data_IF_498549979416
#
_entry.id   IF_498549979416
#
_cell.length_a   1.000
_cell.length_b   1.000
_cell.length_c   1.000
_cell.angle_alpha   90.00
_cell.angle_beta   90.00
_cell.angle_gamma   90.00
#
_symmetry.space_group_name_H-M   'P 1'
#
loop_
_entity.id
_entity.type
_entity.pdbx_description
1 polymer ?
#
# COMPACT_ATOMS: atom_id res chain seq x y z
N UNK A 1 -18.02 4.17 -8.49
CA UNK A 1 -17.11 4.15 -8.69
C UNK A 1 -17.53 2.85 -7.85
N UNK A 2 -16.77 1.35 -8.06
CA UNK A 2 -17.44 -0.03 -7.37
C UNK A 2 -16.31 -0.37 -6.81
N UNK A 3 -15.93 -0.55 -5.36
CA UNK A 3 -15.30 -0.76 -4.95
C UNK A 3 -15.02 -2.22 -3.45
N UNK A 4 -14.24 -3.27 -4.38
CA UNK A 4 -14.61 -4.92 -3.48
C UNK A 4 -13.77 -4.25 -1.73
N UNK A 5 -14.56 -4.97 -1.15
CA UNK A 5 -13.93 -5.12 0.42
C UNK A 5 -13.99 -6.35 1.01
N UNK A 6 -12.97 -7.10 1.28
CA UNK A 6 -13.19 -8.42 1.76
C UNK A 6 -13.23 -8.33 3.39
N UNK A 7 -14.62 -8.36 3.90
CA UNK A 7 -15.05 -8.46 5.01
C UNK A 7 -14.88 -9.24 5.91
N UNK A 8 -14.17 -10.45 6.13
CA UNK A 8 -13.45 -11.33 6.86
C UNK A 8 -11.97 -11.00 6.73
N UNK A 9 -11.49 -10.26 6.05
CA UNK A 9 -9.89 -10.14 6.43
C UNK A 9 -9.39 -9.32 7.67
N UNK A 10 -8.41 -9.49 8.12
CA UNK A 10 -7.67 -8.72 9.37
C UNK A 10 -8.44 -8.84 10.88
N UNK A 11 -7.24 -8.66 11.90
CA UNK A 11 -7.94 -8.68 13.12
C UNK A 11 -9.05 -8.53 14.03
N UNK A 12 -9.50 -7.41 13.46
CA UNK A 12 -10.80 -6.76 14.08
C UNK A 12 -12.23 -6.79 12.76
N UNK A 13 -12.19 -7.87 12.05
CA UNK A 13 -12.83 -8.43 10.98
C UNK A 13 -14.03 -9.15 12.00
N UNK A 14 -15.29 -9.19 11.18
CA UNK A 14 -16.46 -8.51 11.06
C UNK A 14 -16.33 -6.71 10.62
N UNK A 15 -16.27 -6.57 12.06
CA UNK A 15 -16.65 -5.23 12.65
C UNK A 15 -15.81 -3.70 11.64
N UNK A 16 -14.69 -3.75 11.46
CA UNK A 16 -14.09 -2.14 11.36
C UNK A 16 -14.16 -2.39 9.79
N UNK A 17 -14.16 -3.97 8.98
CA UNK A 17 -14.06 -3.29 7.27
C UNK A 17 -15.76 -3.46 7.54
N UNK A 18 -16.65 -3.52 7.94
CA UNK A 18 -18.16 -3.41 7.41
C UNK A 18 -18.51 -1.49 8.03
N UNK A 19 -17.99 -1.49 9.29
CA UNK A 19 -18.17 -0.03 10.15
C UNK A 19 -17.23 1.37 8.57
N UNK A 20 -15.55 0.64 8.15
CA UNK A 20 -15.04 1.13 7.54
C UNK A 20 -15.72 1.72 6.20
N UNK A 21 -16.42 0.87 5.65
CA UNK A 21 -17.18 0.39 4.19
C UNK A 21 -18.24 1.36 4.24
N UNK A 22 -19.46 1.27 5.53
CA UNK A 22 -20.44 2.27 5.64
C UNK A 22 -19.77 3.64 5.78
N UNK A 23 -18.91 3.41 6.52
CA UNK A 23 -18.54 5.08 6.63
C UNK A 23 -17.75 5.98 4.86
N UNK A 24 -17.02 5.02 4.67
CA UNK A 24 -16.37 5.46 3.11
C UNK A 24 -17.45 5.89 1.68
N UNK A 25 -18.69 4.88 1.50
CA UNK A 25 -20.34 5.15 0.97
C UNK A 25 -20.66 6.53 1.46
N UNK A 26 -20.82 6.90 2.85
CA UNK A 26 -21.52 7.98 3.02
C UNK A 26 -20.41 9.12 2.65
N UNK A 27 -19.28 9.06 2.86
CA UNK A 27 -18.32 10.66 3.01
C UNK A 27 -17.98 10.45 1.65
N UNK A 28 -17.86 9.37 0.83
CA UNK A 28 -17.52 9.38 -0.52
C UNK A 28 -18.13 9.50 -1.53
N UNK A 29 -19.56 9.15 -1.72
CA UNK A 29 -20.31 8.43 -2.32
C UNK A 29 -19.99 7.00 -3.20
N UNK A 30 -19.05 6.32 -2.74
CA UNK A 30 -18.41 4.52 -2.80
C UNK A 30 -19.51 3.94 -3.10
N UNK A 31 -19.59 3.13 -4.48
CA UNK A 31 -20.65 1.90 -4.38
C UNK A 31 -19.46 0.72 -3.82
N UNK A 32 -19.94 -0.13 -2.50
CA UNK A 32 -19.01 -1.15 -1.94
C UNK A 32 -19.43 -2.36 -2.10
N UNK A 33 -18.66 -3.25 -2.12
CA UNK A 33 -19.56 -4.73 -2.23
C UNK A 33 -18.43 -5.49 -1.23
N UNK A 34 -19.12 -5.59 0.32
CA UNK A 34 -18.37 -6.60 1.09
C UNK A 34 -18.44 -7.75 1.10
N UNK A 35 -17.66 -8.78 0.64
CA UNK A 35 -17.49 -10.08 0.43
C UNK A 35 -17.08 -10.92 1.82
N UNK A 36 -18.22 -11.31 2.26
CA UNK A 36 -17.86 -12.10 3.62
C UNK A 36 -19.39 -13.07 3.56
N UNK A 37 -19.37 -13.78 5.38
CA UNK A 37 -20.42 -14.18 5.27
C UNK A 37 -21.42 -12.99 5.86
N UNK A 38 -22.57 -13.39 4.94
CA UNK A 38 -23.52 -12.30 4.96
C UNK A 38 -24.57 -11.90 5.96
N UNK A 39 -24.65 -13.60 7.05
CA UNK A 39 -25.31 -13.62 8.58
C UNK A 39 -24.44 -12.33 9.74
N UNK A 40 -23.10 -12.24 9.27
CA UNK A 40 -22.03 -11.83 10.42
C UNK A 40 -21.71 -10.41 9.79
N UNK A 41 -21.78 -9.63 8.92
CA UNK A 41 -22.34 -8.61 8.59
C UNK A 41 -23.39 -7.64 8.85
N UNK A 42 -24.96 -8.64 8.48
CA UNK A 42 -25.76 -8.03 9.10
C UNK A 42 -25.79 -7.95 10.22
N UNK A 43 -25.40 -8.68 11.35
CA UNK A 43 -25.08 -8.82 12.73
C UNK A 43 -24.37 -7.47 13.50
N UNK A 44 -23.34 -7.54 12.30
CA UNK A 44 -22.43 -6.25 12.79
C UNK A 44 -23.73 -4.93 12.40
N UNK A 45 -24.22 -4.47 11.52
CA UNK A 45 -25.14 -3.68 11.35
C UNK A 45 -26.18 -3.33 12.35
N UNK A 46 -26.86 -4.54 12.57
CA UNK A 46 -27.79 -4.16 13.41
C UNK A 46 -27.54 -3.97 14.72
N UNK A 47 -26.07 -4.09 15.26
CA UNK A 47 -24.91 -4.22 16.63
C UNK A 47 -25.04 -2.80 16.76
N UNK A 48 -24.82 -1.56 15.28
CA UNK A 48 -24.48 -0.74 15.47
C UNK A 48 -25.52 -0.15 15.29
N UNK A 49 -26.86 0.06 15.31
CA UNK A 49 -28.13 0.28 14.97
C UNK A 49 -28.65 0.29 13.43
N UNK A 50 -28.02 -0.21 12.45
CA UNK A 50 -27.99 -0.19 11.01
C UNK A 50 -29.25 -1.25 10.46
N UNK A 51 -30.35 -1.31 10.89
CA UNK A 51 -31.51 -1.93 10.29
C UNK A 51 -31.65 -2.59 9.12
N UNK A 52 -30.93 -1.72 7.67
CA UNK A 52 -31.08 -1.81 6.25
C UNK A 52 -29.50 -1.32 6.07
N UNK A 53 -29.07 -2.00 4.71
CA UNK A 53 -27.95 -1.75 4.09
C UNK A 53 -28.39 0.00 3.44
N UNK A 54 -27.12 0.35 4.20
CA UNK A 54 -27.42 1.69 3.33
C UNK A 54 -27.35 1.99 1.95
N UNK A 55 -27.42 3.01 1.27
CA UNK A 55 -27.54 2.86 -0.42
C UNK A 55 -26.01 2.87 -0.78
N UNK A 56 -25.88 2.36 -1.80
CA UNK A 56 -24.44 2.22 -2.72
C UNK A 56 -23.92 0.67 -1.54
N UNK A 57 -24.32 0.25 -0.92
CA UNK A 57 -23.40 -1.02 -0.40
C UNK A 57 -24.26 -2.54 -0.56
N UNK A 58 -23.31 -3.45 -1.31
CA UNK A 58 -23.90 -4.64 -1.41
C UNK A 58 -23.59 -5.43 -0.99
N UNK A 59 -24.21 -6.66 -0.45
CA UNK A 59 -23.38 -8.26 0.26
C UNK A 59 -23.09 -9.13 -0.76
N UNK A 60 -21.66 -9.56 -1.22
CA UNK A 60 -21.44 -10.87 -1.59
C UNK A 60 -21.20 -11.94 -1.03
N UNK A 61 -22.14 -12.93 -0.42
CA UNK A 61 -21.68 -13.82 0.28
C UNK A 61 -20.62 -15.24 -0.22
N UNK A 62 -19.87 -14.85 1.29
CA UNK A 62 -18.85 -16.07 0.92
C UNK A 62 -18.52 -16.78 2.20
N UNK A 63 -18.23 -18.38 2.21
CA UNK A 63 -18.58 -18.83 3.58
C UNK A 63 -17.40 -19.15 4.29
N UNK A 64 -16.37 -18.67 3.63
CA UNK A 64 -14.77 -19.34 3.74
C UNK A 64 -14.21 -18.19 4.19
N UNK A 65 -13.24 -18.58 4.77
CA UNK A 65 -11.83 -17.33 4.88
C UNK A 65 -10.61 -17.79 5.25
N UNK A 66 -9.70 -16.87 4.32
CA UNK A 66 -7.99 -17.28 4.44
C UNK A 66 -7.78 -16.74 5.30
N UNK A 67 -7.04 -18.14 6.33
CA UNK A 67 -6.48 -17.91 7.61
C UNK A 67 -5.12 -17.42 7.42
N UNK A 68 -4.36 -16.81 8.66
CA UNK A 68 -2.99 -16.25 8.62
C UNK A 68 -1.95 -17.40 8.60
N UNK A 69 -2.70 -18.38 8.48
CA UNK A 69 -1.38 -20.00 8.33
C UNK A 69 -1.50 -20.79 7.83
N UNK A 70 -2.46 -20.34 6.74
CA UNK A 70 -2.66 -21.08 5.15
C UNK A 70 -1.68 -20.89 4.18
N UNK A 71 -1.19 -21.40 3.43
CA UNK A 71 0.11 -21.60 2.32
C UNK A 71 -0.67 -20.51 1.64
N UNK A 72 -0.23 -19.53 0.95
CA UNK A 72 -0.35 -18.62 0.41
C UNK A 72 -0.34 -19.07 -1.19
N UNK A 73 0.41 -20.23 -1.63
CA UNK A 73 0.59 -20.85 -2.68
C UNK A 73 -0.73 -21.82 -2.94
N UNK A 74 -1.40 -22.49 -2.51
CA UNK A 74 -2.37 -23.20 -2.25
C UNK A 74 -3.66 -22.98 -1.85
N UNK A 75 -3.22 -22.00 -1.15
CA UNK A 75 -5.16 -21.33 -0.59
C UNK A 75 -6.03 -20.78 -1.71
N UNK A 76 -5.87 -20.24 -2.56
CA UNK A 76 -6.80 -19.96 -3.63
C UNK A 76 -7.39 -21.26 -4.55
N UNK A 77 -6.63 -21.97 -4.47
CA UNK A 77 -7.36 -23.33 -5.15
C UNK A 77 -8.14 -24.47 -3.81
N UNK A 78 -7.42 -24.16 -2.64
CA UNK A 78 -7.98 -25.02 -1.37
C UNK A 78 -9.23 -24.07 -0.84
N UNK A 79 -9.18 -22.79 -1.25
CA UNK A 79 -10.43 -22.19 -0.14
C UNK A 79 -10.97 -21.24 -1.53
N UNK A 80 -11.26 -21.30 -2.56
CA UNK A 80 -11.72 -20.90 -3.89
C UNK A 80 -13.66 -20.02 -3.63
N UNK A 81 -14.11 -20.49 -2.17
CA UNK A 81 -15.27 -19.42 -1.66
C UNK A 81 -14.87 -18.71 -0.65
N UNK A 82 -13.49 -18.39 -0.28
CA UNK A 82 -13.24 -17.67 0.84
C UNK A 82 -13.39 -15.88 -0.11
N UNK A 83 -14.04 -14.94 1.25
CA UNK A 83 -13.98 -14.00 0.78
C UNK A 83 -12.83 -12.98 0.20
N UNK A 84 -11.36 -13.17 -0.16
CA UNK A 84 -10.84 -13.01 -0.46
C UNK A 84 -10.06 -13.77 -2.31
N UNK A 85 -10.71 -14.64 -2.09
CA UNK A 85 -10.57 -15.31 -3.02
C UNK A 85 -11.84 -15.28 -4.40
N UNK A 86 -13.00 -14.84 -3.23
CA UNK A 86 -14.12 -14.46 -4.34
C UNK A 86 -13.89 -13.16 -4.43
N UNK A 87 -13.52 -11.90 -3.90
CA UNK A 87 -13.49 -10.59 -4.48
C UNK A 87 -12.52 -10.36 -5.05
N UNK A 88 -11.49 -11.51 -5.40
CA UNK A 88 -10.35 -11.10 -6.47
C UNK A 88 -10.94 -11.15 -7.54
N UNK A 89 -11.83 -12.52 -7.79
CA UNK A 89 -12.68 -12.67 -8.71
C UNK A 89 -13.56 -12.06 -9.64
N UNK A 90 -14.44 -11.26 -8.23
CA UNK A 90 -15.02 -10.21 -8.72
C UNK A 90 -13.99 -9.10 -8.94
N UNK A 91 -13.21 -8.81 -9.07
CA UNK A 91 -12.07 -7.72 -9.59
C UNK A 91 -11.83 -8.18 -10.73
N UNK A 92 -11.28 -9.34 -10.90
CA UNK A 92 -10.85 -9.81 -12.02
C UNK A 92 -12.04 -9.64 -13.26
N UNK A 93 -13.24 -10.36 -12.74
CA UNK A 93 -14.14 -10.28 -13.89
C UNK A 93 -15.22 -8.81 -13.88
N UNK A 94 -14.04 -7.77 -13.47
CA UNK A 94 -15.03 -6.61 -13.64
C UNK A 94 -16.76 -6.08 -12.93
N UNK A 95 -16.47 -6.66 -11.82
CA UNK A 95 -17.98 -6.77 -11.00
C UNK A 95 -17.39 -5.05 -9.75
N UNK A 96 -15.78 -5.11 -10.15
CA UNK A 96 -15.34 -3.63 -9.35
C UNK A 96 -14.47 -3.36 -10.19
N UNK A 97 -14.20 -1.84 -9.24
CA UNK A 97 -12.88 -1.48 -10.04
C UNK A 97 -11.53 -1.22 -9.12
N UNK A 98 -11.97 -1.47 -7.74
CA UNK A 98 -10.75 -2.28 -6.83
C UNK A 98 -11.38 -3.34 -5.91
N UNK A 99 -9.92 -3.95 -4.80
CA UNK A 99 -10.17 -5.18 -4.18
C UNK A 99 -9.14 -4.23 -3.08
N UNK A 100 -9.59 -4.53 -1.52
CA UNK A 100 -9.15 -3.75 -0.28
C UNK A 100 -9.59 -5.33 0.53
N UNK A 101 -8.17 -5.33 1.17
CA UNK A 101 -8.21 -6.54 1.98
C UNK A 101 -7.33 -6.63 3.62
N UNK A 102 -7.19 -6.89 4.18
CA UNK A 102 -6.32 -6.71 5.76
C UNK A 102 -6.22 -8.45 5.90
N UNK A 103 -6.51 -9.00 5.12
CA UNK A 103 -6.04 -10.57 5.31
C UNK A 103 -4.59 -11.30 5.26
N UNK A 104 -4.24 -12.14 5.22
CA UNK A 104 -2.67 -12.86 4.60
C UNK A 104 -2.29 -11.59 3.38
N UNK A 105 -1.02 -11.19 4.27
CA UNK A 105 -0.54 -10.43 2.46
C UNK A 105 0.72 -11.45 1.36
N UNK A 106 0.43 -12.27 2.04
CA UNK A 106 0.62 -13.77 1.00
C UNK A 106 0.08 -13.95 0.19
N UNK A 107 -1.11 -14.43 0.50
CA UNK A 107 -2.17 -14.93 -0.14
C UNK A 107 -2.78 -13.93 -0.84
N UNK A 108 -2.87 -12.82 -0.44
CA UNK A 108 -3.46 -11.55 -1.30
C UNK A 108 -2.38 -11.16 -2.23
N UNK A 109 -1.09 -11.04 -2.65
CA UNK A 109 -0.23 -10.86 -3.32
C UNK A 109 -0.57 -12.02 -4.30
N UNK A 110 -0.63 -12.95 -3.68
CA UNK A 110 -0.35 -14.75 -4.88
C UNK A 110 -2.07 -14.32 -5.69
N UNK A 111 -2.95 -14.27 -5.05
CA UNK A 111 -4.28 -14.42 -5.17
C UNK A 111 -4.27 -12.99 -6.30
N UNK A 112 -3.88 -12.05 -6.21
CA UNK A 112 -4.10 -10.85 -7.21
C UNK A 112 -3.66 -10.79 -8.45
N UNK A 113 -1.98 -11.41 -8.40
CA UNK A 113 -0.79 -12.19 -9.50
C UNK A 113 -1.53 -13.18 -10.41
N UNK A 114 -1.98 -14.24 -9.46
CA UNK A 114 -3.09 -15.24 -10.49
C UNK A 114 -4.28 -15.07 -10.44
N UNK A 115 -4.72 -14.33 -10.58
CA UNK A 115 -6.79 -14.05 -10.31
C UNK A 115 -6.51 -12.64 -11.69
N UNK A 116 -6.51 -11.27 -10.96
CA UNK A 116 -5.96 -10.09 -11.33
C UNK A 116 -5.07 -9.79 -12.42
N UNK A 117 -4.48 -10.51 -12.13
CA UNK A 117 -2.90 -10.86 -13.15
C UNK A 117 -2.10 -9.34 -13.24
N UNK A 118 -0.89 -9.35 -13.51
CA UNK A 118 -0.03 -8.15 -13.80
C UNK A 118 -0.03 -7.48 -14.78
N UNK A 119 0.58 -6.25 -15.05
CA UNK A 119 0.31 -5.21 -15.98
C UNK A 119 1.20 -6.02 -17.06
N UNK A 120 1.09 -6.17 -18.06
CA UNK A 120 1.91 -6.71 -19.17
C UNK A 120 3.48 -5.99 -19.54
N UNK A 121 4.27 -7.34 -19.20
CA UNK A 121 5.70 -6.68 -19.28
C UNK A 121 5.98 -6.22 -17.62
N UNK A 122 5.54 -6.20 -16.66
CA UNK A 122 6.01 -6.40 -15.31
C UNK A 122 6.15 -7.74 -14.81
N UNK A 123 7.24 -8.16 -13.87
CA UNK A 123 7.89 -9.45 -13.66
C UNK A 123 7.32 -9.78 -12.68
N UNK A 124 7.30 -8.61 -11.49
CA UNK A 124 7.06 -8.99 -10.06
C UNK A 124 5.72 -7.61 -9.90
N UNK A 125 5.13 -7.98 -8.97
CA UNK A 125 4.28 -6.70 -8.17
C UNK A 125 4.67 -6.69 -6.90
N UNK A 126 5.14 -5.25 -6.88
CA UNK A 126 5.38 -4.15 -5.51
C UNK A 126 4.60 -4.19 -4.11
N UNK A 127 4.77 -4.40 -3.02
CA UNK A 127 4.17 -3.46 -2.30
C UNK A 127 4.73 -2.35 -1.93
N UNK A 128 4.20 -1.08 -2.07
CA UNK A 128 4.55 -0.22 -2.02
C UNK A 128 3.70 1.07 -1.04
N UNK A 129 4.38 0.87 0.11
CA UNK A 129 3.44 2.08 1.41
C UNK A 129 4.56 3.11 1.20
N UNK A 130 3.22 3.88 1.14
CA UNK A 130 4.00 5.69 1.34
C UNK A 130 3.49 6.54 3.14
N UNK A 131 5.20 7.04 2.89
CA UNK A 131 5.19 7.34 4.83
C UNK A 131 5.06 8.95 4.38
N UNK A 132 4.80 9.60 5.43
CA UNK A 132 4.81 11.13 5.33
C UNK A 132 7.02 11.39 5.49
N UNK A 133 7.02 12.62 4.98
CA UNK A 133 8.48 12.83 5.18
C UNK A 133 8.86 14.82 5.43
N UNK A 134 9.82 14.49 6.08
CA UNK A 134 9.94 15.88 6.93
C UNK A 134 10.01 17.36 5.96
N UNK A 135 9.88 16.76 4.73
CA UNK A 135 9.90 17.55 3.63
C UNK A 135 7.98 18.46 3.49
N UNK A 136 7.19 17.96 4.16
CA UNK A 136 5.54 17.88 4.50
C UNK A 136 4.71 17.17 3.25
N UNK A 137 5.52 16.08 2.30
CA UNK A 137 5.39 15.70 1.43
C UNK A 137 5.22 13.90 1.66
N UNK A 138 5.23 13.17 0.85
CA UNK A 138 5.29 11.33 1.25
C UNK A 138 6.57 11.10 0.31
N UNK A 139 7.09 9.75 0.95
CA UNK A 139 8.43 8.64 0.36
C UNK A 139 7.85 7.84 -0.19
N UNK A 140 7.29 7.27 -0.74
CA UNK A 140 7.12 5.81 -1.63
C UNK A 140 8.37 4.89 -1.42
N UNK A 141 7.98 3.76 -0.76
CA UNK A 141 9.11 2.58 -0.27
C UNK A 141 9.00 1.45 -1.61
N UNK A 142 9.56 1.02 -2.44
CA UNK A 142 9.12 -0.28 -3.38
C UNK A 142 10.51 -1.07 -3.53
N UNK A 143 10.60 -2.44 -2.94
CA UNK A 143 9.34 -3.17 -2.17
C UNK A 143 9.60 -3.17 -0.66
N UNK A 144 8.08 -3.65 -0.44
CA UNK A 144 8.05 -3.81 1.41
C UNK A 144 7.04 -5.17 1.62
N UNK A 145 8.17 -5.77 1.33
CA UNK A 145 8.12 -7.67 1.99
C UNK A 145 6.83 -8.86 0.82
N UNK A 146 6.98 -8.05 -0.71
CA UNK A 146 6.03 -9.05 -1.81
C UNK A 146 7.71 -9.56 -2.74
N UNK A 147 8.55 -9.09 -1.96
CA UNK A 147 9.46 -9.90 -2.89
C UNK A 147 10.84 -9.97 -2.10
N UNK A 148 11.27 -11.00 -1.02
CA UNK A 148 11.96 -10.64 -0.40
C UNK A 148 13.93 -10.72 -1.43
N UNK A 149 13.83 -11.48 -1.93
CA UNK A 149 14.77 -11.50 -3.07
C UNK A 149 14.67 -10.99 -4.64
N UNK A 150 15.28 -10.48 -4.96
CA UNK A 150 14.83 -9.39 -6.37
C UNK A 150 16.53 -9.40 -7.20
N UNK A 151 15.55 -8.99 -8.69
CA UNK A 151 17.12 -9.37 -9.57
C UNK A 151 17.02 -7.70 -9.77
N UNK A 152 18.01 -7.34 -10.38
CA UNK A 152 18.13 -5.58 -11.08
C UNK A 152 16.84 -5.24 -11.92
N UNK A 153 16.66 -6.43 -12.57
CA UNK A 153 15.09 -5.56 -13.22
C UNK A 153 13.94 -5.46 -12.89
N UNK A 154 13.78 -6.41 -11.81
CA UNK A 154 12.81 -5.74 -10.86
C UNK A 154 13.10 -4.17 -10.05
N UNK A 155 13.98 -4.71 -9.31
CA UNK A 155 14.48 -2.71 -8.78
C UNK A 155 14.45 -1.89 -10.06
N UNK A 156 14.68 -1.90 -11.22
CA UNK A 156 14.28 -1.46 -12.10
C UNK A 156 13.01 -0.83 -12.38
N UNK A 157 12.09 -1.95 -12.62
CA UNK A 157 10.65 -1.85 -12.73
C UNK A 157 10.17 -1.20 -11.05
N UNK A 158 10.47 -1.23 -10.14
CA UNK A 158 10.26 -0.79 -8.90
C UNK A 158 10.33 0.37 -9.14
N UNK A 159 11.50 1.04 -9.67
CA UNK A 159 11.57 2.85 -10.01
C UNK A 159 10.63 3.16 -10.97
N UNK A 160 10.67 2.55 -12.14
CA UNK A 160 9.27 3.03 -13.03
C UNK A 160 7.95 3.25 -12.85
N UNK A 161 7.47 1.88 -11.89
CA UNK A 161 5.74 2.09 -11.51
C UNK A 161 5.84 3.15 -9.91
N UNK A 162 7.18 3.03 -9.25
CA UNK A 162 6.88 4.16 -8.28
C UNK A 162 7.01 5.72 -8.72
N UNK A 163 8.14 5.83 -9.60
CA UNK A 163 8.01 7.01 -10.52
C UNK A 163 6.52 7.05 -10.71
N UNK A 164 5.54 6.80 -11.50
CA UNK A 164 4.51 6.71 -12.23
C UNK A 164 3.55 6.71 -11.15
N UNK A 165 3.36 6.20 -10.27
CA UNK A 165 2.74 6.41 -8.97
C UNK A 165 2.82 7.78 -8.27
N UNK A 166 4.02 7.84 -8.01
CA UNK A 166 4.38 8.89 -7.54
C UNK A 166 3.61 10.87 -8.06
N UNK A 167 3.98 10.60 -9.33
CA UNK A 167 3.35 11.83 -10.52
C UNK A 167 1.91 11.57 -10.49
N UNK A 168 1.09 10.35 -9.98
CA UNK A 168 -0.26 10.03 -10.39
C UNK A 168 -0.91 10.60 -8.85
N UNK A 169 -0.29 9.92 -7.99
CA UNK A 169 -1.31 9.94 -6.72
C UNK A 169 -0.77 10.27 -5.44
N UNK A 170 0.74 11.02 -5.77
CA UNK A 170 1.09 11.66 -4.82
C UNK A 170 1.25 12.92 -5.27
N UNK A 171 0.84 13.47 -6.49
CA UNK A 171 1.24 14.94 -7.17
C UNK A 171 2.72 15.63 -7.04
N UNK A 172 3.59 14.39 -7.56
CA UNK A 172 4.37 14.91 -7.49
C UNK A 172 4.88 15.35 -8.96
N UNK A 173 5.35 16.40 -9.55
CA UNK A 173 5.58 16.37 -11.03
C UNK A 173 6.65 15.77 -11.70
N UNK A 174 7.67 15.34 -10.97
CA UNK A 174 9.28 15.14 -11.30
C UNK A 174 9.97 14.48 -9.90
N UNK A 175 9.64 12.70 -9.76
CA UNK A 175 9.54 12.26 -8.65
C UNK A 175 11.23 12.16 -8.71
N UNK A 176 11.25 12.19 -7.37
CA UNK A 176 12.95 11.61 -7.39
C UNK A 176 13.43 10.28 -6.88
N UNK A 177 13.67 9.38 -7.64
CA UNK A 177 14.00 8.07 -7.54
C UNK A 177 15.48 7.88 -7.29
N UNK A 178 15.36 7.02 -5.75
CA UNK A 178 16.63 6.71 -5.54
C UNK A 178 17.14 5.52 -4.80
N UNK A 179 18.13 4.60 -5.04
CA UNK A 179 18.32 2.60 -4.97
C UNK A 179 19.14 2.89 -3.32
N UNK A 180 17.88 2.22 -2.30
CA UNK A 180 18.45 2.68 -1.08
C UNK A 180 19.79 1.40 -0.96
N UNK A 181 20.66 2.34 -0.58
CA UNK A 181 22.16 1.64 -0.41
C UNK A 181 22.93 1.98 1.30
N UNK A 182 23.85 1.13 1.25
CA UNK A 182 24.77 1.61 2.49
C UNK A 182 25.83 2.82 2.24
N UNK A 183 25.50 4.00 1.10
CA UNK A 183 26.24 4.88 0.91
C UNK A 183 26.07 5.70 -0.21
N UNK A 184 26.33 6.96 -0.42
CA UNK A 184 25.73 7.25 -1.31
C UNK A 184 26.45 7.30 -2.78
N UNK A 185 27.75 7.15 -2.86
CA UNK A 185 28.70 6.54 -3.77
C UNK A 185 27.98 5.24 -4.81
N UNK A 186 28.39 5.66 -5.95
CA UNK A 186 28.01 4.62 -7.18
C UNK A 186 28.90 3.01 -6.57
N UNK A 187 29.86 2.99 -6.28
CA UNK A 187 30.16 1.63 -6.36
C UNK A 187 30.03 1.44 -5.17
N UNK A 188 29.08 1.25 -4.44
CA UNK A 188 28.47 0.85 -3.15
C UNK A 188 27.63 0.05 -3.23
N UNK A 189 27.32 -0.87 -2.14
CA UNK A 189 26.47 -2.36 -2.27
C UNK A 189 26.93 -3.57 -2.81
N UNK A 190 25.82 -4.46 -2.56
CA UNK A 190 26.11 -5.71 -2.84
C UNK A 190 25.79 -5.87 -4.76
N UNK A 191 26.35 -6.91 -5.41
CA UNK A 191 26.43 -6.56 -6.65
C UNK A 191 25.01 -6.61 -7.40
N UNK A 192 23.56 -6.52 -6.57
CA UNK A 192 22.36 -6.11 -7.04
C UNK A 192 22.32 -5.28 -6.74
N UNK A 193 22.91 -4.63 -6.06
CA UNK A 193 22.39 -2.61 -5.97
C UNK A 193 23.42 -2.15 -7.16
N UNK A 194 24.53 -2.54 -7.63
CA UNK A 194 25.55 -2.23 -8.66
C UNK A 194 24.53 -2.37 -10.03
N UNK A 195 24.29 -3.46 -9.87
CA UNK A 195 23.96 -3.49 -11.12
C UNK A 195 22.60 -2.86 -11.60
N UNK A 196 21.26 -2.89 -10.54
CA UNK A 196 20.45 -2.07 -10.50
C UNK A 196 20.78 -0.55 -10.57
N UNK A 197 21.52 0.23 -9.98
CA UNK A 197 22.20 1.39 -10.39
C UNK A 197 22.30 1.53 -11.59
N UNK A 198 23.16 0.68 -12.12
CA UNK A 198 23.57 1.11 -14.09
C UNK A 198 22.32 0.86 -14.54
N UNK A 199 21.31 -0.09 -14.46
CA UNK A 199 19.81 0.10 -14.95
C UNK A 199 19.04 1.53 -14.80
N UNK A 200 19.25 1.69 -13.50
CA UNK A 200 18.26 2.77 -13.38
C UNK A 200 18.94 4.25 -13.47
N UNK A 201 20.09 4.47 -13.60
CA UNK A 201 20.66 5.23 -14.02
C UNK A 201 20.42 5.65 -15.63
N UNK A 202 20.65 4.52 -16.81
CA UNK A 202 20.74 4.34 -17.75
C UNK A 202 19.06 4.97 -18.32
N UNK A 203 17.93 4.51 -17.45
CA UNK A 203 16.94 4.73 -17.47
C UNK A 203 16.72 6.34 -17.30
N UNK A 204 16.73 6.57 -15.99
CA UNK A 204 17.05 8.08 -15.66
C UNK A 204 17.88 8.62 -17.07
N UNK A 205 18.98 8.60 -17.74
CA UNK A 205 19.55 9.15 -19.00
C UNK A 205 18.66 9.22 -19.90
N UNK A 206 17.85 8.23 -20.50
CA UNK A 206 16.97 8.54 -21.35
C UNK A 206 15.43 8.83 -20.52
N UNK A 207 15.47 9.68 -19.70
CA UNK A 207 14.32 10.42 -19.19
C UNK A 207 13.04 9.64 -18.75
N UNK A 208 13.12 8.92 -18.78
CA UNK A 208 12.10 7.71 -18.14
C UNK A 208 11.61 7.72 -16.77
N UNK A 209 12.86 8.01 -15.75
CA UNK A 209 12.46 8.75 -14.96
C UNK A 209 13.87 9.62 -14.40
N UNK A 210 13.65 10.42 -13.11
CA UNK A 210 14.19 11.13 -12.09
C UNK A 210 15.22 10.39 -11.41
N UNK A 211 16.35 9.69 -11.17
CA UNK A 211 16.99 8.77 -11.01
C UNK A 211 17.96 9.91 -10.49
N UNK A 212 18.25 10.26 -9.15
CA UNK A 212 18.94 10.76 -8.37
C UNK A 212 20.02 10.28 -7.71
N UNK A 213 20.23 8.57 -7.81
CA UNK A 213 21.90 8.19 -7.41
C UNK A 213 20.93 6.89 -6.11
N UNK A 214 22.00 6.88 -5.19
CA UNK A 214 21.96 5.80 -4.27
C UNK A 214 21.25 6.99 -2.86
N UNK A 215 20.64 6.21 -1.91
CA UNK A 215 20.04 7.10 -0.89
C UNK A 215 20.30 6.11 0.43
N UNK A 216 20.87 6.57 1.32
CA UNK A 216 20.99 6.29 2.50
C UNK A 216 19.34 5.86 3.70
N UNK A 217 18.91 4.79 4.05
CA UNK A 217 18.31 4.92 5.48
C UNK A 217 17.33 5.65 5.95
N UNK A 218 18.80 6.75 6.74
CA UNK A 218 18.48 7.75 7.24
C UNK A 218 17.71 9.07 6.16
N UNK A 219 18.08 9.13 5.25
CA UNK A 219 17.48 9.80 4.79
C UNK A 219 16.27 9.98 4.10
N UNK A 220 15.34 8.75 4.17
CA UNK A 220 14.25 8.45 3.68
C UNK A 220 13.19 9.30 4.29
N UNK A 221 13.28 9.41 5.59
CA UNK A 221 12.58 10.43 6.32
C UNK A 221 12.82 11.75 6.40
N UNK A 222 14.11 11.81 5.95
CA UNK A 222 13.84 13.36 6.09
C UNK A 222 13.33 13.79 4.29
N UNK A 223 12.80 13.13 3.50
CA UNK A 223 12.27 13.62 1.81
C UNK A 223 13.11 13.79 1.25
N UNK A 224 14.44 12.97 1.00
CA UNK A 224 15.82 12.98 -0.02
C UNK A 224 15.30 13.12 -1.02
N UNK A 225 14.37 11.84 -1.29
CA UNK A 225 14.07 11.33 -2.38
C UNK A 225 12.31 11.34 -2.11
N UNK A 226 11.14 11.01 -3.85
CA UNK A 226 10.19 10.80 -3.34
C UNK A 226 9.89 9.15 -3.54
N UNK A 227 10.78 8.52 -3.89
CA UNK A 227 10.59 7.30 -4.38
C UNK A 227 12.16 6.54 -4.19
N UNK A 228 11.78 5.18 -3.05
CA UNK A 228 13.26 4.58 -2.60
C UNK A 228 12.58 2.91 -3.50
N UNK A 229 13.51 2.90 -4.03
CA UNK A 229 14.10 1.23 -4.79
C UNK A 229 15.05 0.63 -3.76
N UNK A 230 14.24 -0.94 -3.50
CA UNK A 230 14.82 -1.62 -2.73
C UNK A 230 14.13 -3.31 -3.31
N UNK A 231 15.22 -4.20 -2.75
CA UNK A 231 14.09 -5.98 -2.56
C UNK A 231 13.26 -5.66 -1.10
N UNK A 232 12.39 -6.59 -1.30
CA UNK A 232 11.47 -6.34 -0.39
C UNK A 232 11.81 -7.06 1.56
N UNK A 233 13.05 -7.30 1.59
CA UNK A 233 13.69 -7.49 2.52
C UNK A 233 13.83 -6.45 3.61
N UNK A 234 14.86 -5.52 2.72
CA UNK A 234 15.73 -4.38 3.06
C UNK A 234 14.27 -3.42 3.33
N UNK A 235 13.96 -3.18 2.21
CA UNK A 235 12.26 -2.39 2.38
C UNK A 235 11.62 -2.39 3.82
N UNK A 236 10.91 -3.80 4.21
CA UNK A 236 10.22 -4.15 5.02
C UNK A 236 10.99 -3.73 6.65
N UNK A 237 12.27 -4.32 6.70
CA UNK A 237 12.90 -3.48 7.96
C UNK A 237 13.28 -2.10 7.71
N UNK A 238 13.51 -1.24 6.93
CA UNK A 238 13.39 -0.05 6.79
C UNK A 238 11.87 0.76 7.36
N UNK A 239 10.90 0.59 6.98
CA UNK A 239 9.58 0.64 6.84
C UNK A 239 9.31 0.24 8.58
N UNK A 240 9.41 -1.05 9.28
CA UNK A 240 9.68 -1.39 10.40
C UNK A 240 10.44 -0.60 11.34
N UNK A 241 11.64 -0.47 11.23
CA UNK A 241 12.24 0.44 11.73
C UNK A 241 12.16 1.97 11.94
N UNK A 242 11.60 2.60 10.81
CA UNK A 242 10.82 3.77 10.99
C UNK A 242 9.24 3.43 12.32
N UNK A 243 8.88 2.99 11.94
CA UNK A 243 7.28 2.37 12.88
C UNK A 243 7.60 2.82 13.66
N UNK A 244 8.77 1.57 14.22
CA UNK A 244 9.09 1.64 16.08
C UNK A 244 9.75 2.33 16.55
N UNK A 245 10.64 3.34 15.35
CA UNK A 245 10.91 4.31 16.26
C UNK A 245 10.09 5.53 16.39
N UNK A 246 9.09 5.75 15.63
CA UNK A 246 8.15 6.81 15.43
C UNK A 246 7.28 6.37 16.85
N UNK A 247 6.81 5.42 17.32
CA UNK A 247 6.24 4.59 18.28
C UNK A 247 6.87 4.88 19.47
N UNK A 248 8.16 4.37 19.16
CA UNK A 248 9.11 5.14 20.72
C UNK A 248 9.02 6.30 21.26
N UNK A 249 9.29 7.17 20.01
CA UNK A 249 9.47 8.66 20.28
C UNK A 249 7.86 9.06 20.61
N UNK A 250 6.91 8.45 20.48
CA UNK A 250 5.65 9.00 20.71
C UNK A 250 5.15 8.79 22.05
N UNK A 251 5.69 7.46 22.34
CA UNK A 251 5.83 6.79 24.35
C UNK A 251 6.70 8.07 24.99
N UNK A 252 7.10 8.25 24.46
CA UNK A 252 8.48 8.95 24.98
C UNK A 252 8.52 10.27 25.39
N UNK A 253 6.92 10.64 24.13
CA UNK A 253 6.86 12.38 24.56
C UNK A 253 5.57 12.62 25.74
N UNK A 254 4.93 11.17 25.43
CA UNK A 254 3.34 11.11 26.54
C UNK A 254 3.93 10.92 27.34
N UNK A 255 5.40 10.18 28.28
CA UNK A 255 5.93 9.77 29.45
C UNK A 255 6.48 11.26 29.84
N UNK A 256 7.12 11.86 28.95
CA UNK A 256 7.23 13.80 29.29
C UNK A 256 6.20 14.68 29.70
N UNK A 257 4.85 14.30 28.97
CA UNK A 257 3.67 15.42 29.24
C UNK A 257 3.24 15.12 30.31
N UNK A 258 2.91 14.16 30.52
CA UNK A 258 2.45 12.87 32.12
C UNK A 258 3.13 12.78 32.97
N UNK A 259 4.41 13.40 33.43
CA UNK A 259 5.37 13.45 34.46
C UNK A 259 4.82 14.06 35.95
N UNK A 260 4.10 15.38 35.36
CA UNK A 260 3.69 16.45 36.73
C UNK A 260 2.63 17.00 36.27
N UNK A 261 2.58 17.64 37.46
CA UNK A 261 0.86 18.77 36.94
C UNK A 261 1.18 20.21 36.01
N UNK A 262 2.60 20.29 36.07
CA UNK A 262 3.25 21.56 35.02
C UNK A 262 3.38 21.36 33.69
N UNK A 263 3.65 19.86 33.56
CA UNK A 263 3.92 19.06 32.01
C UNK A 263 2.68 18.81 31.45
N UNK A 264 1.65 18.40 32.56
CA UNK A 264 0.21 18.34 31.53
C UNK A 264 -0.87 19.86 31.71
N UNK A 265 -0.09 20.71 32.29
CA UNK A 265 -0.44 22.16 31.88
C UNK A 265 0.18 22.78 30.20
N UNK A 266 1.52 22.36 30.39
CA UNK A 266 1.83 22.63 29.17
C UNK A 266 1.88 21.67 28.02
N UNK A 267 1.57 20.53 28.36
CA UNK A 267 0.58 20.16 27.37
C UNK A 267 -0.92 20.50 26.76
N UNK A 268 -1.47 20.90 27.29
CA UNK A 268 -2.63 21.31 26.80
C UNK A 268 -2.30 22.64 26.28
N UNK A 269 -1.37 23.34 26.17
CA UNK A 269 -1.55 24.31 25.72
C UNK A 269 -0.91 24.24 24.41
N UNK A 270 -0.02 23.15 23.57
CA UNK A 270 0.58 22.59 22.79
C UNK A 270 -0.56 21.53 22.48
N UNK A 271 -1.70 21.32 22.67
CA UNK A 271 -2.37 19.94 22.14
C UNK A 271 -2.66 19.92 21.12
N UNK A 272 -3.03 20.88 20.44
CA UNK A 272 -3.36 21.10 19.12
C UNK A 272 -2.15 20.46 17.85
N UNK A 273 -0.99 20.90 18.45
CA UNK A 273 0.17 20.47 17.90
C UNK A 273 0.47 18.41 17.78
N UNK A 274 0.34 18.25 19.41
CA UNK A 274 0.39 17.05 19.66
C UNK A 274 -0.57 16.43 18.55
N UNK A 275 -2.18 16.69 18.48
CA UNK A 275 -2.75 15.97 17.90
C UNK A 275 -2.40 16.15 16.45
N UNK A 276 -1.97 17.19 15.69
CA UNK A 276 -1.62 17.21 14.32
C UNK A 276 -0.39 16.32 14.28
N UNK A 277 1.05 16.11 15.46
CA UNK A 277 2.06 15.33 14.93
C UNK A 277 1.74 13.95 15.35
N UNK A 278 0.56 13.43 16.11
CA UNK A 278 0.04 12.04 16.38
C UNK A 278 -0.46 11.55 14.85
N UNK A 279 -1.36 12.35 14.52
CA UNK A 279 -2.51 12.00 13.04
C UNK A 279 -0.93 11.73 11.75
N UNK A 280 0.18 12.96 11.98
CA UNK A 280 0.74 12.70 10.74
C UNK A 280 1.61 11.66 10.56
N UNK A 281 1.93 10.85 11.73
CA UNK A 281 2.01 9.59 12.28
C UNK A 281 1.36 7.83 12.44
N UNK A 282 -0.29 8.30 11.91
CA UNK A 282 -0.94 7.36 12.33
C UNK A 282 -1.25 6.96 10.84
N UNK A 283 -0.71 5.55 10.79
CA UNK A 283 -0.64 4.88 9.43
C UNK A 283 -2.43 4.59 9.41
N UNK A 284 -3.00 4.76 10.18
CA UNK A 284 -4.93 4.95 10.13
C UNK A 284 -5.28 5.69 8.70
N UNK A 285 -4.74 6.85 8.51
CA UNK A 285 -4.78 8.21 8.25
C UNK A 285 -4.06 7.57 6.41
N UNK A 286 -3.37 6.73 6.21
CA UNK A 286 -2.91 6.28 5.03
C UNK A 286 -3.55 5.63 4.59
N UNK A 287 -4.43 4.16 5.13
CA UNK A 287 -5.47 3.65 5.15
C UNK A 287 -4.76 2.35 4.97
N UNK A 288 -4.13 2.12 3.61
CA UNK A 288 -3.94 0.88 3.28
C UNK A 288 -2.41 1.01 2.52
N UNK A 289 -1.92 0.03 1.97
CA UNK A 289 -0.98 -0.15 0.85
C UNK A 289 -0.96 -0.61 -0.29
N UNK A 290 -1.05 -0.61 -1.71
CA UNK A 290 -1.16 -0.76 -3.09
C UNK A 290 -0.08 -2.27 -3.09
N UNK A 291 -0.76 -2.78 -4.31
CA UNK A 291 0.43 -3.64 -4.81
C UNK A 291 0.30 -3.01 -6.39
N UNK A 292 1.38 -2.56 -6.53
CA UNK A 292 2.05 -1.64 -7.95
C UNK A 292 2.25 -2.98 -8.84
N UNK A 293 2.02 -2.29 -10.26
CA UNK A 293 2.26 -3.60 -11.24
C UNK A 293 1.09 -5.37 -11.43
N UNK A 294 0.26 -4.75 -10.60
CA UNK A 294 -1.38 -5.73 -10.58
C UNK A 294 -2.26 -4.95 -11.90
N UNK A 295 -3.32 -5.65 -13.10
CA UNK A 295 -3.50 -4.59 -13.51
C UNK A 295 -5.04 -3.39 -12.84
N UNK A 296 -5.61 -3.98 -12.09
CA UNK A 296 -6.26 -3.05 -11.14
C UNK A 296 -6.12 -2.87 -9.63
N UNK A 297 -6.43 -1.87 -9.24
CA UNK A 297 -5.97 -1.72 -7.94
C UNK A 297 -5.92 -2.77 -6.86
N UNK A 298 -5.34 -3.36 -5.87
CA UNK A 298 -5.30 -4.10 -4.76
C UNK A 298 -4.53 -3.13 -4.20
N UNK A 299 -5.30 -3.41 -2.76
CA UNK A 299 -5.21 -2.57 -1.63
C UNK A 299 -4.90 -3.31 -0.04
N UNK A 300 -3.98 -3.58 -0.01
CA UNK A 300 -3.38 -4.03 1.76
C UNK A 300 -3.48 -3.13 2.87
N UNK A 301 -4.83 -3.56 3.88
CA UNK A 301 -4.87 -2.93 4.99
C UNK A 301 -4.01 -3.75 5.75
N UNK A 302 -3.79 -2.75 6.88
CA UNK A 302 -2.86 -3.52 8.00
C UNK A 302 -4.14 -4.96 9.33
N UNK A 303 -3.64 -5.41 9.38
CA UNK A 303 -3.96 -6.94 9.96
C UNK A 303 -4.81 -5.66 11.12
N UNK A 304 -4.06 -5.30 11.92
CA UNK A 304 -4.92 -4.69 13.06
C UNK A 304 -5.92 -3.31 13.18
N UNK A 305 -6.21 -2.85 11.19
CA UNK A 305 -6.89 -2.37 11.11
C UNK A 305 -8.44 -1.43 11.83
N UNK A 306 -8.44 -0.47 11.69
CA UNK A 306 -10.00 -0.05 12.26
C UNK A 306 -10.59 -0.22 11.24
N UNK A 307 -12.08 0.80 11.53
CA UNK A 307 -12.99 1.32 10.69
C UNK A 307 -12.38 2.68 9.89
N UNK A 308 -12.03 3.75 10.56
CA UNK A 308 -11.20 4.44 9.84
C UNK A 308 -9.66 4.31 8.62
N UNK A 309 -9.33 3.36 9.07
CA UNK A 309 -8.27 2.79 8.42
C UNK A 309 -9.00 2.01 6.90
N UNK A 310 -10.09 1.55 7.05
CA UNK A 310 -10.54 0.89 5.91
C UNK A 310 -11.39 2.38 5.50
N UNK A 311 -12.47 3.14 5.99
CA UNK A 311 -12.42 3.76 5.43
C UNK A 311 -11.35 4.93 4.12
N UNK A 312 -10.34 4.95 4.60
CA UNK A 312 -9.20 5.88 4.31
C UNK A 312 -8.83 4.92 3.43
N UNK A 313 -8.65 3.47 3.26
CA UNK A 313 -8.02 2.60 2.27
C UNK A 313 -9.08 2.41 1.05
N UNK A 314 -10.57 2.81 1.30
CA UNK A 314 -11.29 2.96 0.31
C UNK A 314 -10.71 4.29 -0.47
N UNK A 315 -10.82 5.76 0.23
CA UNK A 315 -10.14 6.55 -0.59
C UNK A 315 -9.51 6.92 -1.36
N UNK A 316 -8.60 6.04 -0.94
CA UNK A 316 -6.82 5.25 -1.37
C UNK A 316 -6.99 4.64 -2.76
N UNK A 317 -7.77 3.32 -2.55
CA UNK A 317 -8.45 2.33 -3.79
C UNK A 317 -9.29 3.46 -4.83
N UNK A 318 -10.34 3.88 -4.84
CA UNK A 318 -10.80 5.26 -5.33
C UNK A 318 -9.61 6.05 -6.23
N UNK A 319 -8.63 6.36 -5.25
CA UNK A 319 -7.55 7.46 -6.15
C UNK A 319 -6.94 6.76 -7.13
N UNK A 320 -6.45 5.50 -6.80
CA UNK A 320 -5.66 4.30 -7.46
C UNK A 320 -6.54 3.84 -8.72
N UNK A 321 -7.79 4.06 -8.62
CA UNK A 321 -9.00 3.97 -9.78
C UNK A 321 -8.60 4.66 -10.84
N UNK A 322 -9.19 6.61 -10.38
CA UNK A 322 -8.59 7.05 -10.74
C UNK A 322 -7.30 7.61 -11.75
N UNK A 323 -6.74 7.21 -10.96
CA UNK A 323 -4.99 7.88 -11.73
C UNK A 323 -4.59 6.59 -12.86
N UNK A 324 -5.37 5.77 -13.05
CA UNK A 324 -5.54 5.00 -13.98
C UNK A 324 -3.78 4.47 -14.95
N UNK A 325 -3.02 4.03 -13.93
CA UNK A 325 -1.84 4.17 -14.70
C UNK A 325 -1.03 2.72 -14.89
N UNK A 326 -1.94 2.25 -15.59
CA UNK A 326 -1.84 0.79 -16.01
C UNK A 326 -1.15 1.28 -17.82
N UNK A 327 -1.75 1.59 -18.11
CA UNK A 327 -1.55 2.26 -19.78
C UNK A 327 -0.22 2.85 -19.81
N UNK A 328 0.02 3.59 -19.19
CA UNK A 328 1.26 4.63 -19.52
C UNK A 328 2.07 3.67 -18.69
N UNK A 329 1.87 3.24 -17.68
CA UNK A 329 3.20 1.93 -17.86
C UNK A 329 3.37 0.83 -18.39
N UNK A 330 2.23 0.26 -19.13
CA UNK A 330 2.80 -0.60 -20.64
C UNK A 330 3.11 0.24 -21.74
N UNK A 331 3.13 1.39 -22.20
CA UNK A 331 3.66 1.96 -23.01
C UNK A 331 5.29 2.10 -22.35
N UNK A 332 5.57 2.83 -21.59
CA UNK A 332 6.73 2.86 -20.60
C UNK A 332 8.14 1.33 -20.97
N UNK A 333 7.46 0.30 -20.63
CA UNK A 333 7.96 -0.84 -20.53
C UNK A 333 8.07 -1.60 -22.13
N UNK A 334 7.20 -0.74 -23.38
CA UNK A 334 7.46 -1.21 -24.62
C UNK A 334 8.00 -0.92 -25.45
N UNK A 335 7.95 0.74 -25.10
CA UNK A 335 9.14 1.58 -25.49
C UNK A 335 10.96 1.06 -24.75
N UNK A 336 11.08 0.67 -23.83
CA UNK A 336 12.38 0.00 -23.20
C UNK A 336 12.58 -1.43 -24.36
N UNK A 337 11.53 -2.20 -24.32
CA UNK A 337 11.94 -3.46 -25.83
C UNK A 337 12.67 -2.96 -26.61
N UNK A 338 11.69 -1.73 -27.40
CA UNK A 338 12.40 -1.55 -28.40
C UNK A 338 13.69 -1.02 -28.42
N UNK A 339 14.41 -0.07 -27.37
CA UNK A 339 15.43 0.53 -27.72
C UNK A 339 16.16 -0.53 -27.35
N UNK A 340 16.13 -1.73 -26.55
CA UNK A 340 17.08 -2.66 -26.46
C UNK A 340 17.40 -4.28 -27.22
N UNK A 341 16.21 -4.21 -28.21
CA UNK A 341 16.97 -4.71 -29.34
C UNK A 341 17.38 -4.29 -30.71
N UNK A 342 18.21 -3.38 -30.86
CA UNK A 342 18.53 -2.87 -31.57
C UNK A 342 20.62 -2.78 -31.20
N UNK A 343 20.65 -3.80 -30.03
CA UNK A 343 21.99 -4.17 -30.09
C UNK A 343 22.35 -5.89 -30.51
#
# INVERSE_FOLDING_TARGET
MRIILDAMGGDNAPLAPVMGAIQAAKDFGAEIILVGRGEAILEVLKGNGIDTLPEGVEIANADDVVDMHDDPARVIRQKPNSSMVMGLKMLSDGKGDAFISAGSTGALLTGATLLVKRVKGIRRAAMGPAMPNKAGGKTIILDCGANAECTPEFLLQFGLVGSLYAKKNLSVENPKVGLLNIGTEDTKGTPLQKEAYALLKDAGDNGLINFVGNVEGRDVPLGAVDVVVCDGFAGNVLLKSIEGTAMFMGSLMSKMFKKNLLSKLAAMLVMKDIKAFKKLLDYREIGGTPFLGIRKPVIKAHGSSDALAFRNAVHQAMDAVNSDITAELEQMLGSMKENGNDD
#
